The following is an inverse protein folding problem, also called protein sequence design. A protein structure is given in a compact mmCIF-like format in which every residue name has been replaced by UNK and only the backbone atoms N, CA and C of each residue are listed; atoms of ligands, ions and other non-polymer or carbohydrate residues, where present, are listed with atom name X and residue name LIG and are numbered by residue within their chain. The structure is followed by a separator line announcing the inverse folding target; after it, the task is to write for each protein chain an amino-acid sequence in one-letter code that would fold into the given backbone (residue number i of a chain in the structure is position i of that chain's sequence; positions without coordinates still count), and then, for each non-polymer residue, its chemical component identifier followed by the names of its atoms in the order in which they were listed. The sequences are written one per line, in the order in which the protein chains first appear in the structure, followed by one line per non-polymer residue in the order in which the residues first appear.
data_IF_213944339678
#
_entry.id   IF_213944339678
#
_cell.length_a   1.000
_cell.length_b   1.000
_cell.length_c   1.000
_cell.angle_alpha   90.00
_cell.angle_beta   90.00
_cell.angle_gamma   90.00
#
_symmetry.space_group_name_H-M   'P 1'
#
loop_
_entity.id
_entity.type
_entity.pdbx_description
1 polymer ?
#
# COMPACT_ATOMS: atom_id res chain seq x y z
N UNK A 1 -11.06 30.10 17.61
CA UNK A 1 -10.72 28.67 16.78
C UNK A 1 -10.61 28.45 15.75
N UNK A 2 -9.13 27.83 15.33
CA UNK A 2 -9.08 27.10 13.79
C UNK A 2 -9.19 25.58 14.25
N UNK A 3 -9.66 25.72 12.70
CA UNK A 3 -9.54 23.93 12.11
C UNK A 3 -8.36 23.49 11.86
N UNK A 4 -7.56 22.47 12.61
CA UNK A 4 -6.63 21.39 11.87
C UNK A 4 -7.01 20.23 11.21
N UNK A 5 -6.63 19.77 10.60
CA UNK A 5 -6.45 18.53 9.77
C UNK A 5 -5.14 18.20 9.48
N UNK A 6 -5.15 16.99 9.80
CA UNK A 6 -4.02 16.21 9.74
C UNK A 6 -3.62 14.41 8.99
N UNK A 7 -3.25 14.42 8.19
CA UNK A 7 -3.05 13.13 7.68
C UNK A 7 -1.60 12.41 7.78
N UNK A 8 -1.88 10.77 8.48
CA UNK A 8 -0.63 9.95 8.39
C UNK A 8 -0.17 9.56 7.18
N UNK A 9 1.33 9.31 7.33
CA UNK A 9 1.89 8.82 5.81
C UNK A 9 1.34 7.58 5.84
N UNK A 10 1.42 7.05 4.37
CA UNK A 10 1.03 6.13 3.93
C UNK A 10 1.93 4.61 3.82
N UNK A 11 1.86 3.35 4.05
CA UNK A 11 2.68 2.56 3.88
C UNK A 11 3.00 1.99 2.52
N UNK A 12 4.15 1.66 2.72
CA UNK A 12 4.83 1.28 0.92
C UNK A 12 3.91 -0.27 0.34
N UNK A 13 4.32 -0.75 -0.67
CA UNK A 13 4.15 -1.96 -1.59
C UNK A 13 5.11 -2.94 -1.20
N UNK A 14 5.14 -4.07 -1.00
CA UNK A 14 6.47 -4.72 -1.20
C UNK A 14 7.03 -5.03 -2.40
N UNK A 15 8.88 -5.45 -2.87
CA UNK A 15 8.69 -6.19 -4.08
C UNK A 15 8.08 -7.20 -4.16
N UNK A 16 7.97 -7.63 -5.45
CA UNK A 16 7.24 -8.91 -5.96
C UNK A 16 8.66 -10.27 -5.60
N UNK A 17 8.06 -11.41 -5.93
CA UNK A 17 9.19 -12.22 -5.89
C UNK A 17 9.72 -13.26 -7.06
N UNK A 18 10.89 -13.96 -7.39
CA UNK A 18 11.38 -14.16 -8.35
C UNK A 18 11.99 -15.71 -8.29
N UNK A 19 10.28 -16.59 -8.69
CA UNK A 19 10.96 -17.89 -8.30
C UNK A 19 10.03 -19.02 -9.53
N UNK A 20 10.08 -20.55 -9.40
CA UNK A 20 9.11 -20.91 -10.47
C UNK A 20 7.41 -20.64 -10.53
N UNK A 21 7.20 -20.07 -9.57
CA UNK A 21 5.55 -19.65 -9.10
C UNK A 21 5.71 -18.78 -7.97
N UNK A 22 6.08 -17.05 -8.72
CA UNK A 22 6.33 -16.10 -8.63
C UNK A 22 4.98 -15.26 -7.70
N UNK A 23 4.88 -14.95 -6.63
CA UNK A 23 3.69 -13.71 -6.25
C UNK A 23 4.42 -12.47 -6.75
N UNK A 24 3.35 -11.43 -6.59
CA UNK A 24 3.30 -10.18 -6.71
C UNK A 24 3.81 -9.66 -5.36
N UNK A 25 4.08 -8.47 -5.16
CA UNK A 25 3.84 -8.15 -3.39
C UNK A 25 2.79 -7.59 -3.31
N UNK A 26 2.26 -7.74 -2.01
CA UNK A 26 1.33 -6.59 -1.46
C UNK A 26 1.62 -5.49 -1.10
N UNK A 27 0.21 -4.77 -1.48
CA UNK A 27 0.83 -2.81 -1.17
C UNK A 27 0.23 -2.81 0.44
N UNK A 28 0.77 -1.20 0.63
CA UNK A 28 0.92 -0.60 1.79
C UNK A 28 -0.77 -0.63 1.99
N UNK A 29 -1.07 0.38 3.08
CA UNK A 29 -2.40 0.73 3.58
C UNK A 29 -1.90 2.15 3.68
N UNK A 30 -3.28 2.89 4.22
CA UNK A 30 -3.11 4.23 4.03
C UNK A 30 -3.27 5.10 5.33
N UNK A 31 -2.55 5.82 5.63
CA UNK A 31 -2.64 6.85 6.94
C UNK A 31 -4.33 7.04 7.14
N UNK A 32 -4.19 7.39 8.35
CA UNK A 32 -5.50 8.13 8.92
C UNK A 32 -5.50 9.59 8.94
N UNK A 33 -6.99 10.04 8.75
CA UNK A 33 -7.20 11.38 9.12
C UNK A 33 -7.52 11.36 9.98
N UNK A 34 -6.88 12.95 10.85
CA UNK A 34 -7.92 13.21 12.45
C UNK A 34 -7.70 14.72 12.29
N UNK A 35 -8.68 15.21 12.61
CA UNK A 35 -9.56 16.44 12.88
C UNK A 35 -9.82 17.23 14.37
N UNK A 36 -9.50 18.67 14.35
CA UNK A 36 -9.62 18.93 15.60
C UNK A 36 -9.80 20.50 15.74
N UNK A 37 -10.50 21.26 16.39
CA UNK A 37 -10.39 22.81 16.93
C UNK A 37 -10.03 22.91 17.81
N UNK A 38 -8.88 24.20 17.42
CA UNK A 38 -8.17 24.57 18.77
C UNK A 38 -8.50 25.99 19.31
N UNK A 39 -8.45 26.25 20.08
CA UNK A 39 -8.81 28.11 21.11
C UNK A 39 -7.07 28.10 20.60
N UNK A 40 -6.55 29.49 20.48
CA UNK A 40 -5.63 30.29 20.53
C UNK A 40 -4.83 30.20 21.79
N UNK A 41 -5.48 30.50 22.89
CA UNK A 41 -5.43 30.05 24.38
C UNK A 41 -4.86 28.82 24.59
N UNK A 42 -5.39 27.80 24.38
CA UNK A 42 -4.85 26.57 24.39
C UNK A 42 -3.83 26.07 23.55
N UNK A 43 -3.01 27.11 22.78
CA UNK A 43 -1.94 26.38 22.39
C UNK A 43 -0.58 27.12 22.96
N UNK A 44 0.44 27.28 22.73
CA UNK A 44 1.67 27.50 23.05
C UNK A 44 2.25 28.66 21.94
N UNK A 45 3.22 29.80 22.26
CA UNK A 45 3.30 31.01 21.53
C UNK A 45 3.52 30.23 19.91
N UNK A 46 4.37 28.98 19.88
CA UNK A 46 4.81 28.02 19.05
C UNK A 46 4.28 26.61 19.00
N UNK A 47 3.69 25.64 18.24
CA UNK A 47 3.54 24.43 18.29
C UNK A 47 4.36 23.88 17.15
N UNK A 48 4.74 22.62 17.96
CA UNK A 48 5.79 21.77 16.67
C UNK A 48 4.64 21.21 15.66
N UNK A 49 4.91 21.56 14.54
CA UNK A 49 4.57 20.52 13.56
C UNK A 49 5.34 19.06 13.03
N UNK A 50 5.00 17.85 13.09
CA UNK A 50 5.79 17.03 12.49
C UNK A 50 5.11 16.28 11.23
N UNK A 51 5.47 16.26 10.66
CA UNK A 51 5.00 15.87 8.77
C UNK A 51 5.39 13.91 8.81
N UNK A 52 4.64 12.62 8.97
CA UNK A 52 4.83 11.48 8.69
C UNK A 52 5.34 11.67 7.50
N UNK A 53 6.66 10.62 7.55
CA UNK A 53 6.89 10.34 6.23
C UNK A 53 6.12 9.25 5.41
N UNK A 54 6.34 8.95 4.12
CA UNK A 54 5.78 7.86 3.87
C UNK A 54 6.82 6.61 4.02
N UNK A 55 6.36 5.25 3.80
CA UNK A 55 7.21 4.32 3.37
C UNK A 55 7.64 3.93 2.43
N UNK A 56 9.08 3.50 2.32
CA UNK A 56 10.04 3.25 1.34
C UNK A 56 9.58 2.00 0.72
N UNK A 57 9.24 1.90 -0.47
CA UNK A 57 9.24 0.44 -1.26
C UNK A 57 9.65 -0.80 -0.82
N UNK A 58 9.00 -1.96 -1.10
CA UNK A 58 10.11 -3.41 -0.84
C UNK A 58 11.30 -3.18 -1.89
N UNK A 59 12.18 -3.90 -2.09
CA UNK A 59 13.42 -4.84 -2.98
C UNK A 59 12.59 -5.38 -3.87
N UNK A 60 13.01 -5.30 -5.05
CA UNK A 60 13.17 -5.91 -6.31
C UNK A 60 13.54 -7.40 -5.93
N UNK A 61 14.17 -8.90 -6.75
CA UNK A 61 14.90 -9.40 -6.17
C UNK A 61 15.59 -9.90 -7.86
N UNK A 62 16.24 -10.17 -7.67
CA UNK A 62 17.20 -10.65 -9.46
C UNK A 62 17.69 -12.16 -9.29
N UNK A 63 17.46 -12.76 -8.16
CA UNK A 63 17.73 -14.34 -8.04
C UNK A 63 16.24 -14.94 -7.29
N UNK A 64 16.15 -16.00 -6.94
CA UNK A 64 15.80 -16.89 -6.94
C UNK A 64 15.35 -16.84 -5.29
N UNK A 65 14.37 -16.02 -5.24
CA UNK A 65 13.99 -15.10 -3.64
C UNK A 65 12.89 -14.30 -3.45
N UNK A 66 12.52 -14.45 -2.14
CA UNK A 66 10.89 -13.54 -2.56
C UNK A 66 11.38 -11.87 -1.99
N UNK A 67 10.87 -10.87 -2.34
CA UNK A 67 10.78 -9.97 -2.30
C UNK A 67 10.92 -9.14 -0.96
N UNK A 68 11.56 -7.99 -0.80
CA UNK A 68 11.45 -7.66 0.31
C UNK A 68 10.43 -6.78 0.49
N UNK A 69 9.97 -6.78 1.63
CA UNK A 69 9.36 -5.75 2.47
C UNK A 69 9.17 -4.49 2.28
N UNK A 70 8.03 -3.68 2.33
CA UNK A 70 7.49 -2.32 2.33
C UNK A 70 8.17 -1.65 3.66
N UNK A 71 8.06 -0.29 3.85
CA UNK A 71 8.28 -0.15 5.35
C UNK A 71 6.77 0.84 5.64
N UNK A 72 6.41 0.64 6.95
CA UNK A 72 5.19 1.47 7.17
C UNK A 72 5.68 3.08 7.09
N UNK A 73 4.00 3.76 7.14
CA UNK A 73 4.22 5.22 7.33
C UNK A 73 4.53 5.32 8.54
N UNK A 74 5.06 6.62 8.65
CA UNK A 74 5.44 7.39 9.62
C UNK A 74 3.82 8.16 9.99
N UNK A 75 3.34 9.09 11.60
CA UNK A 75 2.78 9.36 12.11
C UNK A 75 2.96 11.19 11.60
N UNK A 76 1.49 11.62 11.39
CA UNK A 76 1.42 13.25 11.66
C UNK A 76 1.18 13.77 12.94
N UNK A 77 1.47 14.95 13.41
CA UNK A 77 0.90 15.68 14.32
C UNK A 77 1.21 17.19 14.28
N UNK A 78 0.17 17.89 14.98
CA UNK A 78 0.44 19.16 15.73
C UNK A 78 -0.18 19.56 16.81
N UNK A 79 0.33 19.52 17.79
CA UNK A 79 0.01 19.79 19.35
C UNK A 79 -0.18 18.18 20.07
N UNK A 80 -1.31 18.40 20.29
CA UNK A 80 -2.08 17.10 21.28
C UNK A 80 -2.44 16.22 19.58
N UNK A 81 -3.13 16.81 18.63
CA UNK A 81 -3.57 15.87 17.29
C UNK A 81 -2.74 15.10 16.86
N UNK A 82 -2.77 13.88 16.80
CA UNK A 82 -2.18 13.06 15.47
C UNK A 82 -2.91 11.90 14.89
N UNK A 83 -2.44 11.96 13.61
CA UNK A 83 -2.99 11.15 12.58
C UNK A 83 -2.23 9.97 12.51
N UNK A 84 -2.22 9.09 11.92
CA UNK A 84 -1.06 7.45 11.98
C UNK A 84 -1.10 7.35 10.88
N UNK A 85 -0.02 6.59 10.89
CA UNK A 85 0.93 6.09 9.91
C UNK A 85 0.16 3.95 9.04
N UNK A 86 -0.14 4.27 7.85
CA UNK A 86 -0.37 3.25 7.40
C UNK A 86 0.45 1.93 7.40
N UNK A 87 0.25 0.45 7.36
CA UNK A 87 0.77 -0.61 7.86
C UNK A 87 1.60 -1.04 5.75
N UNK A 88 2.86 -1.48 6.71
CA UNK A 88 3.72 -1.95 5.05
C UNK A 88 3.11 -3.07 3.94
N UNK A 89 3.03 -3.20 2.87
CA UNK A 89 2.89 -4.34 2.11
C UNK A 89 4.23 -5.07 2.63
N UNK A 90 4.13 -6.40 2.45
CA UNK A 90 4.66 -7.89 2.55
C UNK A 90 5.48 -7.60 0.98
N UNK A 91 6.58 -8.53 1.06
CA UNK A 91 7.36 -9.02 -0.48
C UNK A 91 6.42 -10.18 -0.51
N UNK A 92 6.54 -10.28 -2.19
CA UNK A 92 6.04 -11.52 -2.66
C UNK A 92 6.97 -12.73 -2.13
N UNK A 93 6.19 -13.70 -1.82
CA UNK A 93 6.77 -15.19 -1.58
C UNK A 93 6.80 -15.90 -2.46
N UNK A 94 7.80 -17.18 -2.20
CA UNK A 94 8.50 -17.72 -2.80
C UNK A 94 7.30 -19.34 -2.88
N UNK A 95 6.29 -19.44 -1.80
CA UNK A 95 5.77 -20.32 -1.76
C UNK A 95 3.68 -20.39 -0.95
N UNK A 96 3.79 -19.03 -0.44
CA UNK A 96 2.66 -18.40 0.05
C UNK A 96 2.08 -17.03 -0.21
N UNK A 97 1.00 -17.18 -0.06
CA UNK A 97 0.02 -15.63 -0.45
C UNK A 97 0.10 -14.60 0.59
N UNK A 98 0.59 -12.97 0.02
CA UNK A 98 1.33 -12.20 1.24
C UNK A 98 -0.67 -11.35 1.62
N UNK A 99 -0.17 -10.81 2.57
CA UNK A 99 -1.26 -9.75 3.20
C UNK A 99 -1.16 -8.61 2.88
N UNK A 100 -2.15 -7.66 2.87
CA UNK A 100 -1.92 -6.46 2.31
C UNK A 100 -1.39 -5.58 4.19
N UNK A 101 -1.11 -4.02 3.58
CA UNK A 101 -0.75 -3.22 5.18
C UNK A 101 -1.81 -3.11 5.39
N UNK A 102 -2.14 -2.92 6.49
CA UNK A 102 -3.38 -2.52 7.33
C UNK A 102 -2.95 -0.70 7.34
N UNK A 103 -4.44 0.13 7.46
CA UNK A 103 -4.92 1.42 7.49
C UNK A 103 -4.20 1.54 9.00
N UNK A 104 -3.86 3.30 8.71
CA UNK A 104 -3.56 3.60 10.20
C UNK A 104 -4.86 3.91 10.78
N UNK A 105 -5.32 4.13 12.30
CA UNK A 105 -6.45 4.38 12.73
C UNK A 105 -6.12 5.87 13.64
N UNK A 106 -6.71 6.32 14.39
CA UNK A 106 -6.88 7.77 14.62
C UNK A 106 -6.57 7.88 15.95
N UNK A 107 -6.37 6.11 16.56
CA UNK A 107 -5.99 5.90 17.85
C UNK A 107 -4.44 5.75 18.17
N UNK A 108 -4.06 5.20 16.80
CA UNK A 108 -2.87 3.77 16.60
C UNK A 108 -2.19 3.81 14.97
N UNK A 109 -1.01 3.74 14.83
CA UNK A 109 -0.67 3.31 13.40
C UNK A 109 -0.93 1.65 13.16
N UNK A 110 -0.85 1.41 12.15
CA UNK A 110 -0.64 0.26 11.35
C UNK A 110 0.68 -0.01 10.98
N UNK A 111 1.77 -0.87 11.98
CA UNK A 111 2.83 -1.48 11.62
C UNK A 111 3.10 -2.28 10.33
N UNK A 112 1.80 -3.64 9.84
CA UNK A 112 1.84 -4.91 9.43
C UNK A 112 0.58 -4.60 8.84
N UNK A 113 0.07 -5.86 8.94
CA UNK A 113 -1.43 -6.21 7.87
C UNK A 113 -2.41 -5.75 8.77
N UNK A 114 -2.72 -5.80 10.48
CA UNK A 114 -3.82 -5.05 11.20
C UNK A 114 -3.75 -3.31 11.08
N UNK A 115 -5.04 -3.36 11.19
CA UNK A 115 -5.71 -1.77 10.88
C UNK A 115 -4.82 -1.25 12.65
N UNK A 116 -4.66 -0.02 12.30
CA UNK A 116 -4.50 0.59 13.63
C UNK A 116 -6.19 0.94 14.51
N UNK A 117 -5.90 1.62 15.30
CA UNK A 117 -7.02 1.34 16.34
C UNK A 117 -7.90 2.72 16.48
N UNK A 118 -9.00 2.99 16.74
CA UNK A 118 -9.55 2.48 18.01
C UNK A 118 -10.34 1.08 17.05
N UNK A 119 -9.87 -0.44 17.85
CA UNK A 119 -10.16 -1.47 17.75
C UNK A 119 -11.61 -1.33 18.66
N UNK A 120 -12.65 -1.73 18.68
CA UNK A 120 -13.72 -1.73 19.11
C UNK A 120 -14.70 -2.54 18.53
N UNK A 121 -13.91 -3.94 18.32
CA UNK A 121 -14.56 -5.02 17.02
C UNK A 121 -15.00 -4.42 16.16
N UNK A 122 -15.06 -5.77 15.34
CA UNK A 122 -15.19 -5.91 14.34
C UNK A 122 -15.97 -4.69 12.97
N UNK A 123 -17.17 -4.37 13.59
CA UNK A 123 -17.73 -3.28 13.07
C UNK A 123 -17.57 -1.89 13.52
N UNK A 124 -16.67 -1.61 13.55
CA UNK A 124 -16.09 -0.09 14.20
C UNK A 124 -14.94 0.67 13.81
N UNK A 125 -13.95 -0.92 13.62
CA UNK A 125 -12.64 -0.19 12.95
C UNK A 125 -12.51 0.24 11.15
N UNK A 126 -13.73 0.32 10.73
CA UNK A 126 -13.89 0.70 9.04
C UNK A 126 -14.31 2.61 9.33
N UNK A 127 -14.76 2.68 10.45
CA UNK A 127 -14.91 4.11 10.34
C UNK A 127 -14.08 5.33 11.35
N UNK A 128 -13.28 5.06 12.29
CA UNK A 128 -12.27 5.68 13.00
C UNK A 128 -11.10 5.02 12.92
N UNK A 129 -10.90 3.46 12.82
CA UNK A 129 -9.69 2.54 13.18
C UNK A 129 -9.22 2.54 11.61
N UNK A 130 -8.27 2.21 11.47
CA UNK A 130 -7.59 1.55 9.83
C UNK A 130 -8.21 0.03 9.76
N UNK A 131 -8.71 -0.16 8.48
CA UNK A 131 -9.03 -1.11 7.85
C UNK A 131 -7.79 -1.83 7.81
N UNK A 132 -7.97 -3.44 8.67
CA UNK A 132 -7.09 -4.63 8.70
C UNK A 132 -7.07 -5.07 6.84
N UNK A 133 -5.97 -5.45 7.06
CA UNK A 133 -5.82 -6.21 5.64
C UNK A 133 -6.60 -7.68 5.43
N UNK A 134 -7.65 -7.77 4.13
CA UNK A 134 -7.83 -8.59 4.19
C UNK A 134 -7.63 -10.00 4.07
N UNK A 135 -7.67 -11.13 3.59
CA UNK A 135 -7.03 -12.55 3.59
C UNK A 135 -5.93 -12.48 2.56
N UNK A 136 -5.03 -13.40 2.40
CA UNK A 136 -3.96 -13.18 1.90
C UNK A 136 -3.99 -12.97 0.49
N UNK A 137 -5.25 -12.91 -0.41
CA UNK A 137 -5.88 -12.99 -2.07
C UNK A 137 -7.14 -12.86 -2.03
N UNK A 138 -7.15 -11.25 -1.67
CA UNK A 138 -8.53 -10.22 -2.05
C UNK A 138 -8.21 -8.52 -1.40
N UNK A 139 -9.09 -7.87 -2.52
CA UNK A 139 -9.16 -6.60 -2.63
C UNK A 139 -8.93 -6.39 -0.71
N UNK A 140 -8.05 -4.67 -0.91
CA UNK A 140 -7.84 -4.42 0.41
C UNK A 140 -9.29 -3.44 1.49
N UNK A 141 -9.48 -3.85 2.38
CA UNK A 141 -11.08 -3.49 2.96
C UNK A 141 -11.05 -1.81 3.36
N UNK A 142 -11.87 -1.10 2.95
CA UNK A 142 -12.47 0.47 2.72
C UNK A 142 -12.18 0.49 4.41
N UNK A 143 -11.45 2.25 4.94
CA UNK A 143 -11.60 2.94 6.11
C UNK A 143 -12.50 4.21 5.73
N UNK A 144 -12.60 4.84 7.14
CA UNK A 144 -13.78 6.26 7.04
C UNK A 144 -12.80 7.03 7.31
N UNK A 145 -12.63 7.35 8.40
CA UNK A 145 -11.44 8.12 8.90
C UNK A 145 -10.06 7.55 9.27
N UNK A 146 -9.93 6.59 9.09
CA UNK A 146 -8.73 5.31 9.01
C UNK A 146 -8.43 5.35 8.02
N UNK A 147 -7.23 4.44 7.45
CA UNK A 147 -7.19 4.75 6.21
C UNK A 147 -7.60 3.37 5.84
N UNK A 148 -7.69 3.11 4.53
CA UNK A 148 -7.97 1.63 3.74
C UNK A 148 -6.45 0.73 3.74
N UNK A 149 -7.27 -0.88 3.36
CA UNK A 149 -6.42 -1.34 3.63
C UNK A 149 -5.48 -2.04 2.12
N UNK A 150 -4.68 -1.97 2.20
CA UNK A 150 -3.79 -2.71 0.57
C UNK A 150 -3.96 -3.79 0.07
N UNK A 151 -4.15 -3.92 -0.96
CA UNK A 151 -4.55 -5.56 -1.90
C UNK A 151 -3.37 -6.60 -1.55
N UNK A 152 -3.66 -7.23 -1.00
CA UNK A 152 -3.13 -8.80 -0.52
C UNK A 152 -2.03 -9.34 -2.12
N UNK A 153 -0.71 -9.83 -1.82
CA UNK A 153 -0.47 -10.82 -3.41
C UNK A 153 -0.74 -12.15 -3.14
N UNK A 154 -0.83 -12.05 -4.77
CA UNK A 154 -1.31 -14.52 -4.50
C UNK A 154 -0.33 -14.84 -5.69
N UNK A 155 0.12 -15.97 -5.21
CA UNK A 155 0.96 -16.73 -6.45
C UNK A 155 0.02 -17.42 -7.84
N UNK A 156 0.76 -16.49 -8.73
CA UNK A 156 0.38 -16.79 -10.09
C UNK A 156 -0.91 -16.91 -10.41
N UNK A 157 -1.41 -15.45 -9.83
CA UNK A 157 -2.56 -14.78 -10.45
C UNK A 157 -2.57 -13.33 -10.07
N UNK A 158 -3.97 -12.83 -10.53
CA UNK A 158 -3.55 -11.21 -10.69
C UNK A 158 -3.36 -10.82 -9.41
N UNK A 159 -3.10 -9.06 -9.57
CA UNK A 159 -3.18 -8.47 -8.20
C UNK A 159 -4.53 -7.99 -7.67
N UNK A 160 -4.56 -7.53 -6.69
CA UNK A 160 -5.87 -7.10 -5.92
C UNK A 160 -5.79 -5.56 -5.55
N UNK A 161 -7.42 -5.07 -5.35
CA UNK A 161 -7.19 -3.84 -5.10
C UNK A 161 -7.16 -3.10 -3.99
N UNK A 162 -6.50 -1.97 -3.78
CA UNK A 162 -6.80 -1.00 -2.30
C UNK A 162 -8.10 -1.07 -2.13
N UNK A 163 -8.29 -0.72 -0.75
CA UNK A 163 -9.30 -0.38 -0.05
C UNK A 163 -9.10 1.35 0.21
N UNK A 164 -10.65 1.79 -0.17
CA UNK A 164 -10.77 3.14 -0.40
C UNK A 164 -10.57 3.96 1.23
N UNK A 165 -10.66 5.08 1.48
CA UNK A 165 -10.72 5.62 2.20
C UNK A 165 -12.17 6.84 2.28
N UNK A 166 -12.73 7.06 3.25
CA UNK A 166 -13.46 8.39 3.42
C UNK A 166 -12.82 9.76 3.10
N UNK A 167 -12.34 9.62 4.44
CA UNK A 167 -10.97 10.50 4.82
C UNK A 167 -9.22 10.71 5.30
N UNK A 168 -9.30 9.41 5.03
CA UNK A 168 -7.87 9.10 4.97
C UNK A 168 -7.39 8.65 3.88
N UNK A 169 -5.95 8.37 4.10
CA UNK A 169 -5.39 8.03 2.50
C UNK A 169 -6.05 6.45 2.36
N UNK A 170 -6.26 5.53 0.96
CA UNK A 170 -6.23 4.75 0.44
C UNK A 170 -5.39 3.91 0.58
N UNK A 171 -5.72 2.47 0.61
CA UNK A 171 -4.87 1.48 0.16
C UNK A 171 -3.98 1.25 -0.89
N UNK A 172 -2.76 0.74 -1.41
CA UNK A 172 -2.39 0.41 -3.02
C UNK A 172 -3.35 -0.67 -3.28
N UNK A 173 -3.17 -0.63 -4.40
CA UNK A 173 -3.00 -2.34 -5.42
C UNK A 173 -2.09 -3.11 -5.27
N UNK A 174 -2.21 -4.23 -5.32
CA UNK A 174 -1.27 -5.34 -5.17
C UNK A 174 -0.21 -5.85 -6.32
N UNK A 175 0.80 -5.98 -6.42
CA UNK A 175 1.74 -6.47 -7.30
C UNK A 175 0.93 -8.34 -8.55
N UNK A 176 0.62 -8.43 -9.72
CA UNK A 176 0.28 -9.55 -10.00
C UNK A 176 1.43 -10.43 -10.26
N UNK A 177 0.80 -11.43 -9.98
CA UNK A 177 2.34 -12.87 -10.40
C UNK A 177 2.58 -12.87 -11.54
N UNK A 178 3.06 -14.26 -11.85
CA UNK A 178 3.82 -14.66 -13.05
C UNK A 178 3.19 -16.06 -13.35
N UNK A 179 2.74 -16.98 -14.29
CA UNK A 179 2.67 -18.28 -14.56
C UNK A 179 3.74 -18.34 -15.90
N UNK A 180 3.74 -19.87 -15.87
CA UNK A 180 5.04 -20.36 -17.27
C UNK A 180 4.53 -19.62 -18.73
N UNK A 181 3.43 -19.14 -18.90
CA UNK A 181 3.40 -18.82 -20.41
C UNK A 181 2.38 -17.40 -20.77
N UNK A 182 2.32 -16.86 -19.02
CA UNK A 182 1.11 -15.59 -18.84
C UNK A 182 1.61 -14.69 -18.11
N UNK A 183 1.68 -13.56 -18.63
CA UNK A 183 1.95 -12.37 -17.30
C UNK A 183 0.48 -11.61 -16.71
N UNK A 184 0.22 -11.81 -15.39
CA UNK A 184 -0.73 -11.15 -14.96
C UNK A 184 -1.25 -9.96 -14.35
N UNK A 185 -2.40 -9.13 -14.74
CA UNK A 185 -2.40 -7.95 -14.02
C UNK A 185 -1.70 -7.62 -13.07
N UNK A 186 -2.07 -6.34 -12.27
CA UNK A 186 -1.79 -5.77 -10.86
C UNK A 186 -3.09 -5.24 -10.71
N UNK A 187 -3.47 -5.11 -9.47
CA UNK A 187 -4.48 -4.43 -8.42
C UNK A 187 -4.59 -3.10 -8.96
N UNK A 188 -5.24 -2.33 -9.00
CA UNK A 188 -5.66 -0.50 -9.17
C UNK A 188 -5.59 0.04 -7.41
N UNK A 189 -4.99 0.72 -7.57
CA UNK A 189 -4.81 1.42 -5.88
C UNK A 189 -6.68 1.43 -5.67
N UNK A 190 -6.67 1.89 -4.06
CA UNK A 190 -7.74 2.32 -3.92
C UNK A 190 -8.05 3.94 -3.90
N UNK A 191 -9.56 4.47 -3.81
CA UNK A 191 -9.78 5.30 -3.98
C UNK A 191 -10.43 6.18 -3.02
N UNK A 192 -10.13 7.70 -2.47
CA UNK A 192 -11.27 8.32 -1.72
C UNK A 192 -12.37 8.93 -2.17
N UNK A 193 -12.95 8.66 -3.26
CA UNK A 193 -14.51 9.33 -4.05
C UNK A 193 -14.29 9.51 -5.80
N UNK A 194 -13.48 9.19 -6.37
CA UNK A 194 -13.39 9.48 -8.14
C UNK A 194 -12.28 9.11 -8.95
N UNK A 195 -11.44 8.97 -8.22
CA UNK A 195 -9.96 8.53 -9.17
C UNK A 195 -9.13 7.36 -8.42
N UNK A 196 -9.28 6.23 -9.40
CA UNK A 196 -8.21 5.31 -8.94
C UNK A 196 -6.76 5.53 -9.84
N UNK A 197 -5.71 5.00 -8.82
CA UNK A 197 -4.41 5.26 -9.13
C UNK A 197 -4.86 4.03 -10.27
N UNK A 198 -4.24 3.65 -11.50
CA UNK A 198 -4.42 2.31 -12.26
C UNK A 198 -3.40 1.58 -11.82
N UNK A 199 -4.25 0.38 -12.16
CA UNK A 199 -2.81 -1.07 -11.89
C UNK A 199 -2.36 -1.12 -13.12
N UNK A 200 -1.23 -1.87 -13.18
CA UNK A 200 -0.18 -1.57 -14.20
C UNK A 200 -0.58 -2.56 -15.26
N UNK A 201 -0.49 -2.62 -16.62
CA UNK A 201 -1.39 -3.29 -17.05
C UNK A 201 -0.29 -4.51 -17.40
N UNK A 202 -0.76 -5.96 -17.67
CA UNK A 202 0.10 -6.98 -18.20
C UNK A 202 0.84 -6.85 -19.38
N UNK A 203 2.27 -7.02 -19.62
CA UNK A 203 3.12 -6.43 -20.84
C UNK A 203 3.62 -7.87 -21.57
N UNK A 204 3.59 -8.05 -22.94
CA UNK A 204 4.69 -9.65 -23.15
C UNK A 204 5.92 -9.47 -22.97
N UNK A 205 6.70 -7.85 -22.48
CA UNK A 205 8.04 -8.16 -22.67
C UNK A 205 8.43 -8.14 -21.14
N UNK A 206 8.69 -6.33 -20.69
CA UNK A 206 8.71 -5.86 -19.47
C UNK A 206 7.44 -5.68 -18.73
N UNK A 207 6.76 -6.16 -17.70
CA UNK A 207 5.90 -6.03 -16.75
C UNK A 207 5.23 -4.48 -16.68
N UNK A 208 3.79 -4.20 -16.70
CA UNK A 208 3.97 -2.55 -16.71
C UNK A 208 3.93 -2.01 -15.46
N UNK A 209 4.27 -1.00 -15.21
CA UNK A 209 4.49 0.02 -13.85
C UNK A 209 3.06 0.19 -13.51
N UNK A 210 3.10 0.46 -12.19
CA UNK A 210 1.59 0.70 -11.20
C UNK A 210 1.87 2.45 -11.62
N UNK A 211 0.43 2.58 -11.67
CA UNK A 211 0.24 4.34 -11.63
C UNK A 211 0.08 4.76 -10.67
N UNK A 212 0.72 5.81 -9.97
CA UNK A 212 0.91 6.44 -9.02
C UNK A 212 -0.21 7.18 -8.60
N UNK A 213 -0.75 7.02 -7.20
CA UNK A 213 -1.97 7.71 -7.09
C UNK A 213 -2.42 8.86 -6.79
N UNK A 214 -3.03 9.85 -7.06
CA UNK A 214 -3.44 11.07 -6.98
C UNK A 214 -3.73 11.34 -5.57
N UNK A 215 -4.06 12.92 -4.97
CA UNK A 215 -4.08 12.94 -3.27
C UNK A 215 -5.21 11.93 -3.12
N UNK A 216 -4.94 11.34 -1.63
CA UNK A 216 -5.13 10.43 -1.02
C UNK A 216 -5.51 9.26 -1.86
N UNK A 217 -4.92 8.99 -3.14
CA UNK A 217 -5.08 7.69 -3.85
C UNK A 217 -4.08 6.96 -3.84
N UNK A 218 -4.56 5.16 -3.55
CA UNK A 218 -3.43 4.61 -4.14
C UNK A 218 -2.47 4.65 -5.10
N UNK A 219 -1.49 3.98 -4.80
CA UNK A 219 -0.38 3.60 -6.47
C UNK A 219 -0.95 2.07 -6.78
N UNK A 220 -1.34 2.15 -7.95
CA UNK A 220 -1.60 0.54 -8.65
C UNK A 220 -0.51 -0.40 -8.47
N UNK A 221 -0.46 -1.55 -8.47
CA UNK A 221 0.30 -2.59 -8.73
C UNK A 221 1.14 -2.64 -10.01
N UNK A 222 2.01 -3.19 -9.63
CA UNK A 222 3.20 -3.37 -10.74
C UNK A 222 2.85 -5.28 -11.65
N UNK A 223 2.94 -5.31 -12.88
CA UNK A 223 2.55 -6.26 -13.33
C UNK A 223 3.26 -7.47 -13.62
N UNK A 224 3.07 -8.86 -13.19
CA UNK A 224 3.71 -9.85 -13.08
C UNK A 224 4.49 -9.92 -14.63
N UNK A 225 5.76 -10.18 -14.70
CA UNK A 225 6.23 -10.97 -16.26
C UNK A 225 7.01 -12.87 -15.80
N UNK A 226 6.25 -13.33 -16.87
CA UNK A 226 5.86 -14.73 -17.16
C UNK A 226 6.87 -15.01 -18.66
N UNK A 227 6.43 -14.08 -19.49
CA UNK A 227 6.85 -14.60 -21.52
C UNK A 227 8.16 -14.41 -21.17
N UNK A 228 8.85 -13.30 -20.80
CA UNK A 228 10.32 -13.08 -21.28
C UNK A 228 10.62 -13.30 -20.63
N UNK A 229 12.23 -14.32 -21.29
CA UNK A 229 13.18 -14.92 -20.81
C UNK A 229 14.59 -13.62 -20.06
N UNK A 230 14.47 -12.19 -20.69
CA UNK A 230 15.33 -11.21 -20.28
C UNK A 230 14.27 -10.22 -19.52
N UNK A 231 13.23 -9.94 -19.25
CA UNK A 231 12.46 -8.78 -19.12
C UNK A 231 12.07 -8.62 -17.70
N UNK A 232 11.74 -7.48 -17.05
CA UNK A 232 11.22 -7.44 -15.51
C UNK A 232 10.21 -7.23 -15.19
N UNK A 233 9.85 -7.49 -14.26
CA UNK A 233 8.54 -7.61 -13.93
C UNK A 233 7.82 -5.33 -13.61
N UNK A 234 6.87 -5.26 -13.46
CA UNK A 234 6.74 -4.26 -13.26
C UNK A 234 6.68 -3.45 -11.83
N UNK A 235 7.17 -2.31 -11.94
CA UNK A 235 7.36 -1.14 -9.88
C UNK A 235 6.61 -1.04 -10.15
N UNK A 236 6.00 -1.00 -8.47
CA UNK A 236 4.43 -1.07 -7.89
C UNK A 236 4.40 0.85 -8.19
N UNK A 237 3.39 1.47 -8.15
CA UNK A 237 3.23 2.75 -8.26
C UNK A 237 3.06 3.33 -6.88
N UNK A 238 3.78 4.53 -6.80
CA UNK A 238 3.63 5.15 -5.22
C UNK A 238 2.36 5.69 -5.32
N UNK A 239 1.86 5.41 -3.70
CA UNK A 239 1.11 6.48 -3.18
C UNK A 239 0.58 7.32 -3.45
N UNK A 240 -0.46 8.40 -3.27
CA UNK A 240 -0.58 10.14 -3.76
C UNK A 240 -0.30 10.20 -1.79
N UNK A 241 -0.84 11.56 -1.23
CA UNK A 241 -0.69 12.08 0.33
C UNK A 241 -1.11 10.82 0.54
N UNK A 242 -0.83 10.69 2.17
CA UNK A 242 -1.28 9.79 3.32
C UNK A 242 -1.36 8.23 2.70
N UNK A 243 -1.43 7.64 1.51
CA UNK A 243 -1.87 6.95 0.65
C UNK A 243 -0.71 5.95 0.46
N UNK A 244 -1.47 4.46 0.20
CA UNK A 244 -0.76 3.59 0.20
C UNK A 244 -0.16 3.26 -1.04
N UNK A 245 1.44 2.66 -1.04
CA UNK A 245 2.15 2.34 -2.34
C UNK A 245 1.49 1.30 -2.88
N UNK A 246 1.63 0.69 -4.46
CA UNK A 246 1.27 -0.25 -4.77
C UNK A 246 2.69 -1.82 -4.71
N UNK A 247 2.35 -2.69 -4.59
CA UNK A 247 3.12 -3.82 -4.85
C UNK A 247 3.96 -4.34 -6.06
N UNK A 248 5.19 -4.45 -5.83
CA UNK A 248 5.94 -4.81 -7.41
C UNK A 248 5.26 -6.41 -7.94
N UNK A 249 5.42 -6.09 -8.91
CA UNK A 249 5.10 -7.68 -9.74
C UNK A 249 5.79 -8.61 -9.25
N UNK A 250 5.68 -9.85 -9.65
CA UNK A 250 6.29 -10.96 -9.48
C UNK A 250 6.91 -11.68 -11.31
N UNK A 251 8.16 -12.62 -10.75
CA UNK A 251 9.20 -12.68 -12.20
C UNK A 251 9.14 -14.21 -11.80
N UNK A 252 8.99 -14.77 -13.18
CA UNK A 252 9.35 -16.20 -12.81
C UNK A 252 10.72 -16.15 -13.34
N UNK A 253 11.35 -17.34 -12.81
CA UNK A 253 13.13 -17.82 -12.89
C UNK A 253 13.14 -18.49 -14.11
N UNK A 254 12.71 -18.07 -15.24
CA UNK A 254 13.32 -18.41 -16.77
C UNK A 254 13.73 -17.87 -17.32
N UNK A 255 14.60 -16.43 -16.32
CA UNK A 255 15.44 -16.18 -17.49
C UNK A 255 15.72 -15.24 -16.33
N UNK A 256 16.47 -13.61 -17.25
CA UNK A 256 17.92 -13.21 -16.47
C UNK A 256 17.28 -11.98 -15.88
N UNK A 257 15.90 -11.25 -15.96
CA UNK A 257 15.29 -9.99 -15.55
C UNK A 257 15.07 -10.08 -14.09
N UNK A 258 14.61 -9.29 -13.52
CA UNK A 258 14.32 -8.80 -11.90
C UNK A 258 12.69 -9.05 -11.45
N UNK A 259 12.12 -8.99 -10.64
CA UNK A 259 11.01 -8.81 -9.86
C UNK A 259 10.55 -7.22 -10.02
N UNK A 260 9.67 -7.10 -9.51
CA UNK A 260 8.99 -5.68 -10.12
C UNK A 260 9.69 -4.66 -8.39
N UNK A 261 10.04 -3.70 -7.95
CA UNK A 261 10.09 -2.81 -6.74
C UNK A 261 8.55 -2.61 -6.15
N UNK A 262 8.49 -2.94 -4.91
CA UNK A 262 7.57 -1.87 -3.96
C UNK A 262 7.20 -0.50 -4.37
N UNK A 263 6.05 0.27 -4.44
CA UNK A 263 6.01 1.87 -4.79
C UNK A 263 6.19 2.18 -3.47
N UNK A 264 6.34 3.60 -2.87
CA UNK A 264 6.77 4.09 -1.65
C UNK A 264 5.22 4.32 -1.51
N UNK A 265 5.24 4.50 -0.25
CA UNK A 265 3.52 5.39 0.78
C UNK A 265 3.84 7.13 0.33
N UNK A 266 2.40 7.57 0.44
CA UNK A 266 2.57 8.88 0.72
C UNK A 266 3.05 9.51 1.66
N UNK A 267 3.50 10.81 1.73
CA UNK A 267 3.84 11.50 2.79
C UNK A 267 2.28 11.70 3.51
N UNK A 268 2.30 12.25 4.67
CA UNK A 268 1.18 12.67 5.41
C UNK A 268 0.96 14.59 5.01
#
# INVERSE_FOLDING_TARGET
FFKVEVWGGGGSGGGGSRTGLPSGGSAGGGGAYNCLYFKAADLNATETVTIGAGGSGGSSVSSDAGGGNGVAGGSTSFATLIAYGGGRGNGGSVSINVKGGGGGGTLSGSSTHNGGQPDSGSDMSGQFGGADASASFSTGKAGGYGGGSGGGGKTNDIGFNGGGSSAGGAGGGSGGGSGYTISRAAGAGGTTTTTTGSGGTAGSGDGGAGGAGGFRQGGGGGSGNGLSATGNAGAGGAGGLAAGGGGGGGRQNNGTGSSGVGGAGGAG
#
